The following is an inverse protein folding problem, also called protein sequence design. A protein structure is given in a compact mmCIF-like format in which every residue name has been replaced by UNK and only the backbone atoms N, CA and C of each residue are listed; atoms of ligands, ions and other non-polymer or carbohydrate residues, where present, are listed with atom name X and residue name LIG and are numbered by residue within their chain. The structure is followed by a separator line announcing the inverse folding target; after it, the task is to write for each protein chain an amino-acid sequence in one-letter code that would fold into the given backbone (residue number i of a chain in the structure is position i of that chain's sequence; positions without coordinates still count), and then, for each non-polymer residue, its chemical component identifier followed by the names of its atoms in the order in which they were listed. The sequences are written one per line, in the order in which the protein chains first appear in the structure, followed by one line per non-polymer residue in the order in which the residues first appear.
data_IF_574792363076
#
_entry.id   IF_574792363076
#
_cell.length_a   1.000
_cell.length_b   1.000
_cell.length_c   1.000
_cell.angle_alpha   90.00
_cell.angle_beta   90.00
_cell.angle_gamma   90.00
#
_symmetry.space_group_name_H-M   'P 1'
#
loop_
_entity.id
_entity.type
_entity.pdbx_description
1 polymer ?
#
# COMPACT_ATOMS: atom_id res chain seq x y z
N UNK A 1 7.39 -6.43 28.62
CA UNK A 1 7.27 -6.27 27.20
C UNK A 1 6.00 -4.99 27.38
N UNK A 2 6.19 -3.86 26.97
CA UNK A 2 5.66 -2.99 26.52
C UNK A 2 4.54 -3.58 25.19
N UNK A 3 3.20 -3.41 25.77
CA UNK A 3 1.95 -3.72 24.21
C UNK A 3 2.05 -2.21 24.17
N UNK A 4 2.60 -2.17 22.48
CA UNK A 4 2.48 -1.27 21.74
C UNK A 4 1.47 -0.87 21.01
N UNK A 5 0.53 -2.00 21.20
CA UNK A 5 -1.15 -2.39 20.64
C UNK A 5 -1.54 -0.81 20.48
N UNK A 6 -1.65 -0.18 22.21
CA UNK A 6 -2.51 1.07 22.60
C UNK A 6 -2.03 2.35 21.64
N UNK A 7 -0.66 2.17 21.20
CA UNK A 7 0.16 3.67 20.54
C UNK A 7 -0.75 3.48 19.06
N UNK A 8 -1.18 2.62 18.52
CA UNK A 8 -1.96 2.94 17.28
C UNK A 8 -3.17 2.71 16.96
N UNK A 9 -3.91 2.70 18.26
CA UNK A 9 -5.34 2.97 18.01
C UNK A 9 -5.71 4.77 18.00
N UNK A 10 -4.82 5.69 17.20
CA UNK A 10 -5.64 6.39 16.69
C UNK A 10 -6.72 6.48 16.04
N UNK A 11 -8.06 6.53 15.51
CA UNK A 11 -8.77 7.08 14.87
C UNK A 11 -8.61 7.19 13.39
N UNK A 12 -8.71 6.51 12.41
CA UNK A 12 -8.76 7.06 11.23
C UNK A 12 -8.48 8.48 10.56
N UNK A 13 -7.29 8.76 10.41
CA UNK A 13 -7.10 9.94 10.26
C UNK A 13 -7.80 10.36 8.92
N UNK A 14 -8.52 11.13 8.57
CA UNK A 14 -9.00 11.71 7.06
C UNK A 14 -9.01 12.91 6.35
N UNK A 15 -8.73 13.04 6.00
CA UNK A 15 -8.78 14.82 4.99
C UNK A 15 -9.85 14.25 3.92
N UNK A 16 -9.96 15.65 3.35
CA UNK A 16 -11.12 16.33 2.25
C UNK A 16 -11.21 17.33 1.94
N UNK A 17 -11.49 17.57 0.28
CA UNK A 17 -11.52 17.97 -0.93
C UNK A 17 -12.53 18.83 -1.38
N UNK A 18 -12.58 19.54 -1.93
CA UNK A 18 -13.77 19.32 -2.75
C UNK A 18 -13.73 18.14 -4.22
N UNK A 19 -12.53 17.61 -4.70
CA UNK A 19 -12.70 16.46 -5.17
C UNK A 19 -11.73 15.31 -5.24
N UNK A 20 -11.73 15.19 -3.55
CA UNK A 20 -10.83 14.60 -3.32
C UNK A 20 -11.18 14.02 -1.28
N UNK A 21 -10.76 12.55 -1.11
CA UNK A 21 -11.27 12.16 0.29
C UNK A 21 -10.08 11.54 -0.06
N UNK A 22 -9.20 11.39 1.17
CA UNK A 22 -8.25 10.40 1.72
C UNK A 22 -8.47 9.70 3.26
N UNK A 23 -8.26 8.84 3.56
CA UNK A 23 -8.23 7.62 4.59
C UNK A 23 -7.28 7.24 4.78
N UNK A 24 -6.63 6.52 5.89
CA UNK A 24 -5.72 5.68 6.58
C UNK A 24 -6.70 3.90 6.99
N UNK A 25 -7.08 3.14 6.13
CA UNK A 25 -7.27 2.09 6.18
C UNK A 25 -6.90 1.53 7.55
N UNK A 26 -8.05 0.69 7.85
CA UNK A 26 -7.68 -0.43 9.87
C UNK A 26 -6.34 -1.34 8.75
N UNK A 27 -6.03 -1.50 9.53
CA UNK A 27 -4.97 -2.57 9.40
C UNK A 27 -5.42 -3.66 8.42
N UNK A 28 -4.96 -4.10 7.25
CA UNK A 28 -5.32 -5.59 6.32
C UNK A 28 -4.20 -6.05 6.31
N UNK A 29 -4.34 -7.60 6.01
CA UNK A 29 -3.49 -8.67 6.22
C UNK A 29 -2.75 -8.93 5.33
N UNK A 30 -1.07 -8.20 5.17
CA UNK A 30 -0.28 -8.67 4.26
C UNK A 30 1.16 -9.58 4.93
N UNK A 31 1.75 -9.38 3.38
CA UNK A 31 2.75 -10.48 3.81
C UNK A 31 3.68 -10.16 2.51
N UNK A 32 5.03 -9.68 2.97
CA UNK A 32 6.06 -9.73 2.28
C UNK A 32 6.49 -10.99 2.31
N UNK A 33 6.86 -11.85 0.46
CA UNK A 33 7.45 -12.58 0.04
C UNK A 33 9.04 -12.02 -0.74
N UNK A 34 9.62 -12.90 -0.86
CA UNK A 34 10.85 -12.85 -1.11
C UNK A 34 11.31 -13.96 -1.84
N UNK A 35 11.70 -13.78 -2.86
CA UNK A 35 12.44 -15.47 -3.39
C UNK A 35 11.51 -15.86 -4.98
N UNK A 36 10.81 -17.27 -4.89
CA UNK A 36 10.43 -17.62 -5.82
C UNK A 36 8.92 -17.45 -6.13
N UNK A 37 9.09 -15.87 -6.59
CA UNK A 37 7.77 -15.63 -6.63
C UNK A 37 6.68 -16.00 -7.43
N UNK A 38 7.14 -16.42 -8.60
CA UNK A 38 5.93 -17.32 -9.68
C UNK A 38 5.73 -18.15 -9.52
N UNK A 39 6.63 -19.47 -8.45
CA UNK A 39 6.03 -20.46 -7.91
C UNK A 39 5.35 -20.25 -6.74
N UNK A 40 5.41 -18.91 -5.93
CA UNK A 40 4.58 -19.25 -4.65
C UNK A 40 3.14 -18.51 -5.35
N UNK A 41 2.82 -17.61 -6.19
CA UNK A 41 1.30 -17.20 -7.12
C UNK A 41 1.15 -18.16 -7.12
N UNK A 42 1.27 -19.34 -7.97
CA UNK A 42 1.32 -20.92 -8.43
C UNK A 42 0.34 -21.37 -7.44
N UNK A 43 1.46 -21.71 -6.52
CA UNK A 43 0.64 -22.31 -5.01
C UNK A 43 -0.48 -22.06 -4.38
N UNK A 44 -0.57 -20.50 -4.69
CA UNK A 44 -1.25 -19.68 -3.57
C UNK A 44 -2.73 -19.75 -4.72
N UNK A 45 -2.72 -19.66 -5.94
CA UNK A 45 -3.52 -19.59 -6.75
C UNK A 45 -3.58 -18.33 -6.64
N UNK A 46 -2.76 -17.48 -6.72
CA UNK A 46 -2.99 -16.14 -6.93
C UNK A 46 -3.24 -15.46 -8.49
N UNK A 47 -3.26 -14.33 -8.56
CA UNK A 47 -3.19 -14.13 -9.77
C UNK A 47 -1.81 -12.98 -10.27
N UNK A 48 -1.07 -12.85 -11.33
CA UNK A 48 -0.05 -12.61 -11.59
C UNK A 48 0.06 -11.04 -10.88
N UNK A 49 1.53 -10.87 -9.97
CA UNK A 49 1.38 -9.47 -9.32
C UNK A 49 1.36 -8.56 -9.95
N UNK A 50 0.73 -6.96 -9.62
CA UNK A 50 0.37 -6.16 -10.26
C UNK A 50 1.38 -5.16 -10.06
N UNK A 51 1.59 -4.23 -10.96
CA UNK A 51 2.26 -3.31 -11.18
C UNK A 51 2.21 -2.23 -10.89
N UNK A 52 3.07 -0.98 -11.06
CA UNK A 52 2.29 0.27 -10.52
C UNK A 52 0.95 0.79 -10.74
N UNK A 53 0.30 1.08 -10.75
CA UNK A 53 -1.32 1.75 -10.26
C UNK A 53 -2.20 0.07 -11.25
N UNK A 54 -1.84 -0.68 -11.15
CA UNK A 54 -2.01 -2.01 -11.78
C UNK A 54 -3.78 -2.09 -10.92
N UNK A 55 -4.89 -2.21 -11.88
CA UNK A 55 -5.98 -2.62 -11.04
C UNK A 55 -6.16 -3.77 -10.40
N UNK A 56 -6.52 -3.72 -9.19
CA UNK A 56 -6.31 -4.78 -8.68
C UNK A 56 -8.05 -5.40 -8.07
N UNK A 57 -7.97 -6.41 -7.65
CA UNK A 57 -9.79 -6.65 -7.28
C UNK A 57 -9.57 -7.76 -6.69
N UNK A 58 -10.67 -8.22 -6.18
CA UNK A 58 -10.52 -9.56 -4.79
C UNK A 58 -10.18 -9.10 -3.41
N UNK A 59 -10.37 -10.15 -2.20
CA UNK A 59 -10.16 -9.81 -1.65
C UNK A 59 -8.30 -10.42 -0.90
N UNK A 60 -7.61 -11.27 -1.80
CA UNK A 60 -6.50 -11.39 -1.88
C UNK A 60 -5.65 -11.46 -3.71
N UNK A 61 -4.47 -10.73 -3.89
CA UNK A 61 -3.91 -9.92 -4.47
C UNK A 61 -2.71 -10.08 -4.13
N UNK A 62 -1.30 -9.61 -5.21
CA UNK A 62 -0.12 -9.48 -5.04
C UNK A 62 0.25 -8.23 -5.54
N UNK A 63 0.90 -7.50 -5.53
CA UNK A 63 1.73 -6.47 -6.12
C UNK A 63 3.43 -6.63 -6.00
N UNK A 64 3.80 -6.44 -7.41
CA UNK A 64 5.39 -6.65 -7.46
C UNK A 64 5.99 -4.92 -7.05
N UNK A 65 6.96 -5.35 -5.77
CA UNK A 65 7.59 -4.47 -5.29
C UNK A 65 9.49 -4.57 -6.47
N UNK A 66 9.89 -5.37 -6.51
CA UNK A 66 11.40 -5.69 -6.68
C UNK A 66 11.32 -6.98 -7.70
N UNK A 67 11.82 -7.41 -8.06
CA UNK A 67 12.18 -8.40 -9.13
C UNK A 67 12.26 -9.65 -8.35
N UNK A 68 12.54 -10.33 -6.92
CA UNK A 68 12.65 -10.88 -6.09
C UNK A 68 11.46 -10.44 -5.09
N UNK A 69 10.99 -9.88 -5.25
CA UNK A 69 9.99 -8.92 -3.66
C UNK A 69 8.77 -8.95 -4.21
N UNK A 70 7.40 -9.35 -3.78
CA UNK A 70 6.07 -8.88 -3.95
C UNK A 70 5.42 -8.45 -2.41
N UNK A 71 4.32 -7.96 -2.38
CA UNK A 71 3.75 -7.91 -1.20
C UNK A 71 2.44 -8.56 -1.60
N UNK A 72 1.73 -9.42 -0.78
CA UNK A 72 0.66 -10.07 -1.24
C UNK A 72 0.14 -9.42 -0.06
N UNK A 73 -1.58 -8.81 -0.46
CA UNK A 73 -2.47 -8.20 0.62
C UNK A 73 -3.85 -9.53 0.80
N UNK A 74 -4.26 -9.46 1.49
CA UNK A 74 -5.50 -10.06 1.64
C UNK A 74 -5.06 -11.60 2.49
N UNK A 75 -3.52 -11.62 2.85
CA UNK A 75 -3.05 -12.94 3.53
C UNK A 75 -2.61 -12.74 4.65
N UNK A 76 -2.59 -13.65 6.11
CA UNK A 76 -2.09 -12.88 7.10
C UNK A 76 -1.05 -14.54 7.47
N UNK A 77 -0.13 -14.08 8.01
CA UNK A 77 0.72 -15.18 8.91
C UNK A 77 0.28 -15.57 9.89
N UNK A 78 0.42 -16.93 10.56
CA UNK A 78 0.53 -16.98 11.49
C UNK A 78 1.39 -16.87 12.82
N UNK A 79 1.49 -17.11 13.71
CA UNK A 79 2.42 -16.42 14.93
C UNK A 79 3.57 -17.35 14.75
N UNK A 80 3.21 -18.35 14.75
CA UNK A 80 4.38 -19.55 14.43
C UNK A 80 4.42 -20.25 12.27
N UNK A 81 4.02 -19.85 12.19
CA UNK A 81 4.58 -19.70 10.86
C UNK A 81 5.94 -19.84 10.05
N UNK A 82 6.46 -20.90 9.63
CA UNK A 82 7.80 -20.64 9.56
C UNK A 82 8.20 -19.40 8.34
N UNK A 83 9.76 -18.90 8.65
CA UNK A 83 9.60 -17.40 8.40
C UNK A 83 10.35 -17.84 6.72
N UNK A 84 10.88 -19.60 6.37
CA UNK A 84 11.23 -19.73 4.98
C UNK A 84 10.02 -20.64 4.35
N UNK A 85 9.41 -21.29 3.43
CA UNK A 85 8.92 -21.95 2.77
C UNK A 85 9.27 -21.89 1.68
N UNK A 86 9.57 -23.09 0.93
CA UNK A 86 9.86 -23.99 -0.71
C UNK A 86 10.10 -22.44 -1.30
N UNK A 87 11.36 -21.78 -1.19
CA UNK A 87 12.37 -21.25 -1.44
C UNK A 87 11.84 -19.60 -1.44
N UNK A 88 10.94 -19.51 -0.89
CA UNK A 88 10.28 -18.40 -0.37
C UNK A 88 10.68 -17.47 1.29
N UNK A 89 10.88 -16.41 1.23
CA UNK A 89 11.04 -15.89 3.02
C UNK A 89 9.79 -15.54 2.89
N UNK A 90 9.35 -15.13 4.02
CA UNK A 90 7.72 -14.84 4.46
C UNK A 90 7.68 -13.95 5.47
N UNK A 91 7.40 -12.63 5.28
CA UNK A 91 7.08 -11.93 6.72
C UNK A 91 5.86 -11.45 6.97
N UNK A 92 5.23 -11.07 7.91
CA UNK A 92 4.02 -10.22 8.14
C UNK A 92 4.41 -8.63 8.13
N UNK A 93 3.24 -8.25 7.26
CA UNK A 93 3.62 -6.30 7.23
C UNK A 93 2.10 -6.52 7.57
N UNK A 94 2.07 -7.11 8.67
CA UNK A 94 -0.06 -6.86 9.03
C UNK A 94 1.01 -5.67 9.88
N UNK A 95 -0.22 -4.61 10.10
CA UNK A 95 0.31 -3.53 11.02
C UNK A 95 1.75 -2.82 10.98
N UNK A 96 2.81 -3.48 10.63
CA UNK A 96 4.20 -2.61 9.83
C UNK A 96 3.70 -1.41 8.63
N UNK A 97 2.92 -2.10 7.78
CA UNK A 97 2.50 -1.24 6.64
C UNK A 97 0.97 -0.70 6.87
N UNK A 98 0.73 0.55 6.77
CA UNK A 98 -0.24 1.38 6.52
C UNK A 98 -0.56 1.49 5.24
N UNK A 99 -2.38 1.09 5.05
CA UNK A 99 -2.75 1.37 3.82
C UNK A 99 -3.54 2.82 3.94
N UNK A 100 -3.25 3.84 2.89
CA UNK A 100 -4.20 4.80 2.48
C UNK A 100 -4.59 4.78 1.39
N UNK A 101 -6.17 5.38 1.71
CA UNK A 101 -6.97 5.05 0.82
C UNK A 101 -7.41 6.63 -0.42
N UNK A 102 -7.31 6.94 -1.51
CA UNK A 102 -7.50 7.80 -1.81
C UNK A 102 -8.89 7.87 -3.09
N UNK A 103 -10.01 8.68 -2.87
CA UNK A 103 -10.74 8.58 -3.65
C UNK A 103 -11.19 10.11 -4.16
N UNK A 104 -11.68 10.03 -5.16
CA UNK A 104 -12.11 11.36 -5.85
C UNK A 104 -11.91 11.54 -7.37
N UNK A 105 -12.38 12.42 -8.49
CA UNK A 105 -11.65 12.70 -9.44
C UNK A 105 -10.49 13.32 -9.60
N UNK A 106 -9.91 13.97 -8.74
CA UNK A 106 -8.66 14.65 -8.56
C UNK A 106 -7.20 14.18 -7.34
N UNK A 107 -7.91 12.34 -7.29
CA UNK A 107 -7.13 11.22 -7.01
C UNK A 107 -5.32 11.61 -8.13
N UNK A 108 -5.21 11.50 -9.22
CA UNK A 108 -4.61 11.35 -10.09
C UNK A 108 -4.03 12.83 -10.06
N UNK A 109 -4.16 14.02 -9.77
CA UNK A 109 -3.61 14.78 -9.49
C UNK A 109 -2.91 15.25 -8.71
N UNK A 110 -3.20 14.42 -7.60
CA UNK A 110 -2.52 14.31 -6.26
C UNK A 110 -1.12 13.19 -6.27
N UNK A 111 -1.48 12.20 -7.29
CA UNK A 111 -0.96 11.38 -7.50
C UNK A 111 0.05 11.91 -8.12
N UNK A 112 0.30 12.75 -9.66
CA UNK A 112 1.07 13.47 -9.99
C UNK A 112 1.68 14.63 -9.48
N UNK A 113 1.52 15.35 -8.31
CA UNK A 113 2.06 16.05 -6.91
C UNK A 113 3.41 15.26 -6.85
N UNK A 114 2.66 14.27 -6.29
CA UNK A 114 3.81 13.50 -5.31
C UNK A 114 4.77 12.55 -5.83
N UNK A 115 4.89 12.24 -7.03
CA UNK A 115 5.99 11.96 -8.13
C UNK A 115 6.16 12.25 -9.56
N UNK A 116 7.44 12.24 -9.75
CA UNK A 116 7.79 12.29 -11.07
C UNK A 116 7.75 10.87 -12.20
N UNK A 117 7.02 9.89 -11.47
CA UNK A 117 6.67 8.73 -12.83
C UNK A 117 5.51 8.91 -13.28
N UNK A 118 6.05 8.74 -14.89
CA UNK A 118 4.39 8.66 -15.71
C UNK A 118 3.63 7.60 -15.18
N UNK A 119 2.11 8.24 -14.90
CA UNK A 119 1.08 7.05 -14.35
C UNK A 119 0.99 6.80 -15.97
N UNK A 120 1.00 6.46 -17.33
CA UNK A 120 0.88 5.62 -17.93
C UNK A 120 1.96 4.83 -18.63
N UNK A 121 3.27 4.79 -17.55
CA UNK A 121 4.55 4.11 -18.11
C UNK A 121 4.54 3.03 -17.46
N UNK A 122 4.01 1.69 -17.90
CA UNK A 122 3.60 0.40 -17.44
C UNK A 122 5.04 -0.07 -16.56
N UNK A 123 4.80 0.46 -15.70
CA UNK A 123 6.30 0.25 -14.33
C UNK A 123 6.01 -1.31 -14.02
N UNK A 124 6.32 -2.28 -14.32
CA UNK A 124 6.34 -3.90 -13.44
C UNK A 124 6.45 -3.88 -12.12
N UNK A 125 6.84 -2.91 -11.21
CA UNK A 125 7.22 -2.42 -9.67
C UNK A 125 6.08 -1.53 -9.73
N UNK A 126 5.48 -1.99 -8.42
CA UNK A 126 4.31 -1.12 -7.87
C UNK A 126 4.78 -0.45 -6.84
N UNK A 127 6.28 -0.27 -6.62
CA UNK A 127 7.43 0.39 -5.38
C UNK A 127 7.52 1.64 -6.57
N UNK A 128 7.93 3.10 -5.72
CA UNK A 128 8.11 4.41 -5.93
C UNK A 128 8.46 5.29 -4.94
N UNK A 129 9.13 6.12 -5.11
CA UNK A 129 9.34 7.42 -4.42
C UNK A 129 7.69 8.26 -4.98
N UNK A 130 7.12 8.07 -3.81
CA UNK A 130 5.76 9.25 -3.48
C UNK A 130 6.33 10.26 -2.65
N UNK A 131 6.29 11.68 -2.55
CA UNK A 131 6.14 12.88 -1.72
C UNK A 131 7.72 12.90 -0.98
N UNK A 132 8.73 11.93 -1.57
CA UNK A 132 10.43 12.03 -0.77
C UNK A 132 10.49 10.25 -0.03
N UNK A 133 8.85 9.75 0.13
CA UNK A 133 9.33 8.64 0.65
C UNK A 133 8.70 7.30 -0.12
N UNK A 134 9.41 6.38 -0.05
CA UNK A 134 9.07 5.20 -0.99
C UNK A 134 7.80 4.42 -0.02
N UNK A 135 6.77 4.10 -0.94
CA UNK A 135 5.80 3.61 -1.10
C UNK A 135 5.36 2.33 -2.30
N UNK A 136 4.35 1.94 -2.06
CA UNK A 136 3.58 1.34 -3.26
C UNK A 136 2.46 1.47 -3.59
N UNK A 137 1.95 1.74 -4.99
CA UNK A 137 0.46 2.18 -5.05
C UNK A 137 -0.03 1.04 -6.45
N UNK A 138 -1.22 0.55 -6.25
CA UNK A 138 -2.30 0.42 -6.93
C UNK A 138 -3.27 1.18 -7.29
N UNK A 139 -4.59 0.68 -7.54
CA UNK A 139 -5.76 0.65 -7.66
C UNK A 139 -6.75 -0.44 -7.22
N UNK A 140 -7.65 0.03 -6.62
CA UNK A 140 -8.48 -1.00 -6.28
C UNK A 140 -9.98 -0.33 -6.32
N UNK A 141 -10.52 -1.30 -7.32
CA UNK A 141 -11.86 -0.20 -7.95
C UNK A 141 -11.26 1.01 -8.24
N UNK A 142 -12.18 1.95 -7.78
CA UNK A 142 -11.45 3.60 -8.66
C UNK A 142 -11.30 4.13 -7.32
N UNK A 143 -10.64 3.43 -6.31
CA UNK A 143 -9.57 3.61 -5.09
C UNK A 143 -8.03 3.57 -5.55
N UNK A 144 -7.43 4.35 -5.35
CA UNK A 144 -6.00 4.51 -5.39
C UNK A 144 -5.51 4.44 -3.94
N UNK A 145 -4.84 3.32 -4.10
CA UNK A 145 -4.25 2.89 -2.20
C UNK A 145 -2.47 2.75 -2.31
N UNK A 146 -2.58 3.34 -1.38
CA UNK A 146 -0.62 3.12 -1.24
C UNK A 146 -0.50 2.66 0.11
N UNK A 147 0.66 2.04 -0.23
CA UNK A 147 1.01 1.20 0.82
C UNK A 147 2.05 1.65 1.54
N UNK A 148 2.49 2.04 2.56
CA UNK A 148 3.69 2.75 3.36
C UNK A 148 4.07 2.34 4.65
N UNK A 149 5.66 2.52 4.94
CA UNK A 149 5.73 2.29 6.77
C UNK A 149 4.77 2.82 7.35
N UNK A 150 4.13 2.29 8.55
CA UNK A 150 2.97 3.10 9.50
C UNK A 150 3.68 4.42 9.80
N UNK A 151 5.11 4.14 10.16
CA UNK A 151 5.91 5.17 11.07
C UNK A 151 5.65 6.65 9.95
N UNK A 152 5.49 6.39 8.99
CA UNK A 152 5.49 7.86 7.91
C UNK A 152 3.95 8.09 7.58
N UNK A 153 3.30 7.42 8.10
CA UNK A 153 1.77 8.25 7.47
C UNK A 153 1.63 9.57 7.99
N UNK A 154 1.54 9.75 9.45
CA UNK A 154 1.85 11.02 9.63
C UNK A 154 2.69 12.35 8.63
N UNK A 155 3.38 12.08 8.43
CA UNK A 155 4.29 12.84 7.32
C UNK A 155 3.33 13.13 5.80
N UNK A 156 2.80 11.77 5.63
CA UNK A 156 2.27 11.57 4.21
C UNK A 156 1.07 12.53 4.40
N UNK A 157 0.11 12.42 5.34
CA UNK A 157 -0.98 12.70 5.73
C UNK A 157 -0.43 14.52 6.05
N UNK A 158 0.31 14.70 6.76
CA UNK A 158 0.92 16.55 6.37
C UNK A 158 0.60 16.91 5.23
N UNK A 159 1.79 16.28 4.67
CA UNK A 159 1.72 16.48 3.39
C UNK A 159 0.87 16.73 2.21
N UNK A 160 0.25 15.45 1.89
CA UNK A 160 -1.22 15.42 1.44
C UNK A 160 -2.16 17.07 1.60
N UNK A 161 -1.91 17.34 3.73
CA UNK A 161 -2.77 18.64 3.86
C UNK A 161 -2.34 19.83 3.33
N UNK A 162 -0.78 19.63 3.33
CA UNK A 162 -0.47 21.03 2.42
C UNK A 162 -0.79 21.21 1.23
N UNK A 163 -1.39 20.35 0.30
CA UNK A 163 -1.72 20.65 -1.47
C UNK A 163 -2.94 21.47 -1.30
N UNK A 164 -2.83 22.39 -2.12
CA UNK A 164 -4.27 23.16 -2.40
C UNK A 164 -5.53 22.27 -3.23
N UNK A 165 -5.22 20.74 -3.28
CA UNK A 165 -6.21 20.25 -3.35
C UNK A 165 -7.16 19.37 -2.10
N UNK A 166 -6.67 19.87 -0.51
CA UNK A 166 -7.62 19.73 0.10
C UNK A 166 -7.97 21.15 1.64
N UNK A 167 -9.25 21.42 1.12
CA UNK A 167 -9.47 22.50 2.12
C UNK A 167 -9.47 22.60 3.48
N UNK A 168 -8.69 23.22 4.30
CA UNK A 168 -8.93 22.96 5.95
C UNK A 168 -9.91 23.09 6.12
N UNK A 169 -10.51 22.51 6.94
CA UNK A 169 -11.76 21.90 7.75
C UNK A 169 -11.79 23.50 8.83
N UNK A 170 -13.25 24.37 8.76
CA UNK A 170 -13.29 25.10 9.33
C UNK A 170 -13.05 25.39 10.48
#
# INVERSE_FOLDING_TARGET
MLDRSTFWAEAPVSLSGPGLVVRVLPPVPQVMVSGDLDGFLARHALPPAGGLLAPMSGGRYALRLARHRMLVIGMDLPPDAPAWVENCALSSMTGALAVVEITGPDAMALFALGTAVDPAGNSPSAALSFAGITLSAHFEADALRLHLDRGLVAYLMGWIAATDLITPCP
#
